data_IF_222127118217
#
_entry.id   IF_222127118217
#
_cell.length_a   1.000
_cell.length_b   1.000
_cell.length_c   1.000
_cell.angle_alpha   90.00
_cell.angle_beta   90.00
_cell.angle_gamma   90.00
#
_symmetry.space_group_name_H-M   'P 1'
#
loop_
_entity.id
_entity.type
_entity.pdbx_description
1 polymer ?
#
# COMPACT_ATOMS: atom_id res chain seq x y z
N UNK A 1 -51.93 45.88 5.13
CA UNK A 1 -50.90 45.36 4.59
C UNK A 1 -51.28 44.31 3.27
N UNK A 2 -51.84 44.88 1.97
CA UNK A 2 -52.33 44.05 1.06
C UNK A 2 -50.98 43.13 0.20
N UNK A 3 -51.04 41.80 0.30
CA UNK A 3 -50.60 41.35 -0.22
C UNK A 3 -50.52 41.36 -1.98
N UNK A 4 -49.71 41.32 -2.58
CA UNK A 4 -50.22 41.97 -4.09
C UNK A 4 -50.69 40.69 -4.68
N UNK A 5 -51.57 40.25 -5.08
CA UNK A 5 -52.77 39.48 -5.98
C UNK A 5 -51.71 39.39 -7.21
N UNK A 6 -50.95 37.84 -7.20
CA UNK A 6 -50.00 37.45 -8.19
C UNK A 6 -51.00 36.82 -9.72
N UNK A 7 -50.78 37.70 -10.59
CA UNK A 7 -51.86 37.33 -11.94
C UNK A 7 -51.83 35.59 -11.73
N UNK A 8 -52.61 34.70 -12.22
CA UNK A 8 -53.23 33.88 -12.34
C UNK A 8 -52.02 32.81 -13.24
N UNK A 9 -51.36 33.48 -14.83
CA UNK A 9 -50.57 33.28 -15.47
C UNK A 9 -49.11 33.15 -14.68
N UNK A 10 -48.87 34.27 -13.95
CA UNK A 10 -47.20 34.51 -12.95
C UNK A 10 -46.97 32.76 -12.16
N UNK A 11 -48.46 32.37 -11.19
CA UNK A 11 -48.92 31.57 -10.41
C UNK A 11 -47.87 30.11 -11.24
N UNK A 12 -48.58 30.19 -12.24
CA UNK A 12 -48.64 28.87 -13.28
C UNK A 12 -46.73 28.80 -13.59
N UNK A 13 -46.16 29.86 -14.52
CA UNK A 13 -44.94 29.92 -14.07
C UNK A 13 -44.09 29.33 -13.48
N UNK A 14 -44.78 30.30 -12.04
CA UNK A 14 -43.84 29.71 -10.65
C UNK A 14 -43.60 28.73 -10.25
N UNK A 15 -45.40 27.63 -10.82
CA UNK A 15 -44.97 26.53 -10.54
C UNK A 15 -44.33 25.60 -10.61
N UNK A 16 -44.85 25.75 -12.46
CA UNK A 16 -43.65 25.34 -13.22
C UNK A 16 -42.35 24.89 -13.02
N UNK A 17 -41.82 25.59 -12.65
CA UNK A 17 -40.11 25.81 -12.44
C UNK A 17 -39.98 25.67 -10.98
N UNK A 18 -40.28 26.25 -9.71
CA UNK A 18 -40.10 25.53 -8.58
C UNK A 18 -40.83 24.71 -8.04
N UNK A 19 -41.42 23.85 -8.71
CA UNK A 19 -41.56 22.54 -8.21
C UNK A 19 -40.86 21.98 -8.73
N UNK A 20 -40.08 21.48 -9.75
CA UNK A 20 -39.41 20.66 -10.55
C UNK A 20 -38.20 21.18 -9.94
N UNK A 21 -37.96 22.23 -9.73
CA UNK A 21 -36.52 22.66 -8.98
C UNK A 21 -36.58 22.24 -7.28
N UNK A 22 -37.69 21.99 -6.96
CA UNK A 22 -37.69 22.03 -5.48
C UNK A 22 -37.76 20.31 -5.14
N UNK A 23 -38.34 19.59 -6.03
CA UNK A 23 -38.56 18.31 -6.50
C UNK A 23 -36.75 17.99 -6.51
N UNK A 24 -36.09 18.30 -7.44
CA UNK A 24 -34.63 18.05 -7.81
C UNK A 24 -33.90 18.34 -6.51
N UNK A 25 -33.97 19.30 -6.08
CA UNK A 25 -32.94 19.98 -5.22
C UNK A 25 -33.55 18.84 -3.59
N UNK A 26 -35.01 18.23 -3.40
CA UNK A 26 -34.95 17.44 -1.91
C UNK A 26 -34.66 16.01 -2.08
N UNK A 27 -35.02 15.20 -3.76
CA UNK A 27 -34.81 13.84 -3.98
C UNK A 27 -33.50 13.88 -4.68
N UNK A 28 -32.92 14.74 -5.24
CA UNK A 28 -31.69 14.29 -5.99
C UNK A 28 -30.17 15.33 -5.54
N UNK A 29 -30.68 16.28 -5.11
CA UNK A 29 -29.61 17.31 -4.79
C UNK A 29 -29.20 17.34 -3.44
N UNK A 30 -29.84 17.30 -2.85
CA UNK A 30 -29.92 16.81 -1.15
C UNK A 30 -29.17 16.22 -0.67
N UNK A 31 -29.81 14.56 -1.11
CA UNK A 31 -29.67 13.59 -0.30
C UNK A 31 -27.93 13.12 -1.26
N UNK A 32 -27.70 13.50 -2.45
CA UNK A 32 -26.21 13.65 -3.19
C UNK A 32 -25.31 14.16 -2.10
N UNK A 33 -25.19 15.79 -2.11
CA UNK A 33 -24.85 16.28 -1.00
C UNK A 33 -24.25 16.21 0.34
N UNK A 34 -25.25 15.42 1.00
CA UNK A 34 -25.59 15.10 2.42
C UNK A 34 -24.47 13.89 2.27
N UNK A 35 -24.75 13.22 1.70
CA UNK A 35 -23.94 11.67 1.73
C UNK A 35 -22.44 11.52 1.50
N UNK A 36 -21.87 12.93 0.76
CA UNK A 36 -20.97 13.20 -0.28
C UNK A 36 -20.00 13.95 1.44
N UNK A 37 -20.72 15.15 1.98
CA UNK A 37 -20.33 15.09 3.37
C UNK A 37 -20.23 14.32 4.67
N UNK A 38 -21.07 13.41 4.41
CA UNK A 38 -21.08 11.99 5.78
C UNK A 38 -19.42 11.53 4.99
N UNK A 39 -19.24 11.08 4.28
CA UNK A 39 -18.22 10.27 3.76
C UNK A 39 -17.04 10.57 4.03
N UNK A 40 -17.16 12.61 3.74
CA UNK A 40 -15.62 12.71 3.68
C UNK A 40 -15.64 13.26 5.46
N UNK A 41 -16.36 13.38 5.97
CA UNK A 41 -16.73 13.72 7.65
C UNK A 41 -15.87 12.59 8.16
N UNK A 42 -16.63 10.92 7.72
CA UNK A 42 -16.36 9.87 8.04
C UNK A 42 -14.22 9.68 7.91
N UNK A 43 -13.98 9.62 6.59
CA UNK A 43 -12.85 9.93 6.53
C UNK A 43 -12.11 10.86 7.17
N UNK A 44 -12.34 11.74 7.27
CA UNK A 44 -11.12 12.76 7.97
C UNK A 44 -11.61 12.78 9.61
N UNK A 45 -12.35 11.62 10.18
CA UNK A 45 -12.41 11.79 11.63
C UNK A 45 -11.47 11.54 12.35
N UNK A 46 -11.52 12.02 13.58
CA UNK A 46 -9.81 11.51 14.00
C UNK A 46 -10.36 10.27 14.76
N UNK A 47 -11.31 9.54 15.15
CA UNK A 47 -11.88 8.59 15.68
C UNK A 47 -11.32 7.15 14.53
N UNK A 48 -11.22 7.91 13.49
CA UNK A 48 -10.27 7.08 12.22
C UNK A 48 -9.28 6.12 12.17
N UNK A 49 -8.45 7.30 12.79
CA UNK A 49 -6.74 6.91 13.15
C UNK A 49 -6.73 6.68 13.90
N UNK A 50 -7.61 6.84 15.00
CA UNK A 50 -7.25 6.26 16.47
C UNK A 50 -7.60 4.47 16.63
N UNK A 51 -8.37 3.94 15.22
CA UNK A 51 -8.74 2.93 15.05
C UNK A 51 -7.72 2.20 14.33
N UNK A 52 -7.18 2.82 13.74
CA UNK A 52 -6.56 2.14 12.50
C UNK A 52 -5.02 2.21 13.62
N UNK A 53 -4.39 3.04 14.38
CA UNK A 53 -3.58 2.76 14.55
C UNK A 53 -3.17 2.39 15.89
N UNK A 54 -3.44 1.56 16.04
CA UNK A 54 -3.67 0.65 17.72
C UNK A 54 -2.33 -0.34 17.51
N UNK A 55 -1.05 -0.31 18.11
CA UNK A 55 -0.25 -1.31 17.78
C UNK A 55 -0.34 -2.33 19.25
N UNK A 56 -0.78 -3.79 19.15
CA UNK A 56 -1.34 -4.81 19.85
C UNK A 56 0.29 -4.94 20.12
N UNK A 57 0.97 -4.73 19.83
CA UNK A 57 2.50 -5.98 20.26
C UNK A 57 2.99 -5.11 21.39
N UNK A 58 4.30 -5.68 22.40
CA UNK A 58 4.49 -5.40 23.20
C UNK A 58 5.97 -6.25 23.02
N UNK A 59 6.99 -5.77 23.36
CA UNK A 59 8.39 -6.42 23.08
C UNK A 59 8.63 -6.46 24.62
N UNK A 60 9.88 -7.38 24.88
CA UNK A 60 10.68 -7.21 26.39
C UNK A 60 11.82 -6.38 25.84
N UNK A 61 12.24 -5.86 24.43
CA UNK A 61 13.57 -5.80 24.42
C UNK A 61 13.45 -3.95 23.70
N UNK A 62 13.73 -3.05 23.55
CA UNK A 62 13.91 -1.67 22.85
C UNK A 62 13.84 -2.17 21.20
N UNK A 63 12.71 -1.92 20.12
CA UNK A 63 13.15 -1.79 18.90
C UNK A 63 13.40 -0.57 17.96
N UNK A 64 14.63 -0.18 17.35
CA UNK A 64 14.39 1.32 17.19
C UNK A 64 14.17 0.62 15.37
N UNK A 65 13.07 2.11 14.97
CA UNK A 65 12.38 1.64 13.84
C UNK A 65 12.88 3.13 12.79
N UNK A 66 12.97 2.76 11.78
CA UNK A 66 12.83 3.83 10.75
C UNK A 66 11.60 3.91 9.68
N UNK A 67 10.67 4.86 9.33
CA UNK A 67 10.07 5.27 8.09
C UNK A 67 10.49 5.80 7.65
N UNK A 68 11.16 5.23 6.31
CA UNK A 68 11.91 5.87 5.16
C UNK A 68 10.67 6.11 4.10
N UNK A 69 10.58 7.16 3.72
CA UNK A 69 9.57 7.60 2.89
C UNK A 69 9.66 8.18 1.60
N UNK A 70 9.48 7.40 0.52
CA UNK A 70 9.51 8.56 -0.91
C UNK A 70 8.36 9.32 -1.38
N UNK A 71 8.74 10.40 -1.56
CA UNK A 71 7.85 11.81 -2.09
C UNK A 71 8.03 12.39 -2.75
N UNK A 72 7.57 13.76 -3.12
CA UNK A 72 7.06 15.26 -3.78
C UNK A 72 6.92 16.31 -2.99
N UNK A 73 7.24 17.39 -3.16
CA UNK A 73 7.16 18.37 -1.81
C UNK A 73 5.71 18.50 -2.01
N UNK A 74 4.65 18.37 -3.05
CA UNK A 74 2.98 18.10 -2.84
C UNK A 74 2.92 17.06 -1.94
N UNK A 75 3.55 16.34 -1.66
CA UNK A 75 2.44 14.91 -1.00
C UNK A 75 2.66 14.69 0.10
N UNK A 76 1.13 14.63 0.96
CA UNK A 76 0.66 14.41 1.77
C UNK A 76 0.88 13.27 3.15
N UNK A 77 2.18 13.74 4.21
CA UNK A 77 2.65 12.42 5.00
C UNK A 77 2.42 13.17 6.23
N UNK A 78 1.02 13.74 6.65
CA UNK A 78 0.77 14.26 7.76
C UNK A 78 0.01 13.01 8.51
N UNK A 79 -0.61 11.74 7.24
CA UNK A 79 -1.17 10.82 8.25
C UNK A 79 -0.11 10.05 9.27
N UNK A 80 1.38 10.04 8.83
CA UNK A 80 2.45 9.41 9.86
C UNK A 80 2.52 10.22 11.10
N UNK A 81 1.89 10.91 11.27
CA UNK A 81 1.42 11.60 12.79
C UNK A 81 0.87 10.91 14.09
N UNK A 82 0.07 9.91 13.32
CA UNK A 82 -1.35 9.20 13.59
C UNK A 82 -0.55 8.01 14.43
N UNK A 83 0.84 7.62 13.73
CA UNK A 83 1.17 6.12 13.83
C UNK A 83 1.78 5.75 15.19
N UNK A 84 1.21 4.72 15.71
CA UNK A 84 2.02 4.79 17.04
C UNK A 84 2.80 3.20 17.49
N UNK A 85 3.62 3.23 16.05
CA UNK A 85 4.62 1.86 15.89
C UNK A 85 5.96 2.37 17.12
N UNK A 86 6.23 1.78 18.03
CA UNK A 86 7.23 1.51 19.20
C UNK A 86 8.68 2.19 18.37
N UNK A 87 9.35 3.58 19.15
CA UNK A 87 10.35 4.32 18.75
C UNK A 87 10.72 4.43 17.02
N UNK A 88 9.61 4.98 16.74
CA UNK A 88 9.75 4.92 14.96
C UNK A 88 10.05 6.85 14.71
N UNK A 89 10.87 6.84 14.14
CA UNK A 89 11.97 7.94 13.81
C UNK A 89 11.08 8.01 12.31
N UNK A 90 10.70 9.02 11.74
CA UNK A 90 10.01 9.70 10.12
C UNK A 90 11.13 10.35 9.35
N UNK A 91 11.72 9.28 8.15
CA UNK A 91 12.86 10.11 6.94
C UNK A 91 12.19 10.10 5.85
N UNK A 92 11.58 11.49 5.87
CA UNK A 92 11.02 11.83 4.60
C UNK A 92 11.85 12.22 3.41
N UNK A 93 12.13 11.64 2.49
CA UNK A 93 12.96 12.03 1.36
C UNK A 93 12.03 12.79 0.52
N UNK A 94 12.17 13.78 -0.11
CA UNK A 94 11.50 14.73 -1.06
C UNK A 94 12.33 14.59 -2.51
N UNK A 95 11.93 14.22 -3.73
CA UNK A 95 12.55 14.20 -4.84
C UNK A 95 12.71 15.53 -5.53
N UNK A 96 12.03 16.15 -5.33
CA UNK A 96 11.51 17.51 -6.37
C UNK A 96 12.22 18.85 -5.66
N UNK A 97 12.26 18.96 -4.23
CA UNK A 97 13.03 20.53 -3.32
C UNK A 97 14.78 19.60 -2.40
N UNK A 98 15.54 20.29 -3.75
CA UNK A 98 16.98 20.38 -3.57
C UNK A 98 17.29 21.53 -2.19
N UNK A 99 16.26 21.79 -1.71
CA UNK A 99 16.59 22.63 0.08
C UNK A 99 15.78 21.35 1.24
N UNK A 100 14.87 20.01 0.58
CA UNK A 100 14.68 19.59 2.08
C UNK A 100 15.87 19.07 2.87
N UNK A 101 15.32 18.48 4.21
CA UNK A 101 16.31 17.60 4.84
C UNK A 101 16.94 16.88 4.28
N UNK A 102 16.05 15.65 3.78
CA UNK A 102 16.55 14.65 2.91
C UNK A 102 16.49 14.44 1.49
N UNK A 103 17.16 14.74 0.80
CA UNK A 103 17.28 14.73 -0.75
C UNK A 103 17.73 13.88 -1.43
N UNK A 104 17.78 13.25 -2.42
CA UNK A 104 18.41 12.53 -3.20
C UNK A 104 19.46 13.33 -4.26
N UNK A 105 20.64 12.51 -4.48
CA UNK A 105 21.67 13.74 -5.40
C UNK A 105 20.83 14.46 -6.24
N UNK A 106 19.52 13.70 -6.61
CA UNK A 106 19.10 14.12 -8.36
C UNK A 106 18.03 13.20 -8.18
N UNK A 107 17.15 14.10 -9.04
CA UNK A 107 15.41 13.40 -9.19
C UNK A 107 15.36 12.46 -10.13
N UNK A 108 15.69 11.38 -9.98
CA UNK A 108 15.90 10.22 -10.71
C UNK A 108 15.67 8.87 -10.33
N UNK A 109 15.51 7.54 -10.78
CA UNK A 109 15.20 6.61 -10.73
C UNK A 109 14.09 6.25 -9.15
N UNK A 110 13.13 7.31 -9.24
CA UNK A 110 11.61 6.95 -8.34
C UNK A 110 12.33 6.65 -7.16
N UNK A 111 11.50 5.72 -6.25
CA UNK A 111 11.95 6.01 -4.95
C UNK A 111 13.03 5.12 -4.75
N UNK A 112 13.43 4.54 -5.44
CA UNK A 112 14.89 3.83 -5.63
C UNK A 112 15.96 4.09 -5.28
N UNK A 113 16.54 5.84 -6.05
CA UNK A 113 17.51 6.14 -5.60
C UNK A 113 17.59 7.37 -4.29
N UNK A 114 16.20 7.53 -3.53
CA UNK A 114 15.59 7.67 -2.63
C UNK A 114 16.16 7.13 -1.32
N UNK A 115 15.62 5.63 -1.43
CA UNK A 115 16.02 4.65 -0.67
C UNK A 115 17.64 4.12 -0.23
N UNK A 116 18.20 4.21 -1.80
CA UNK A 116 19.57 4.20 -1.84
C UNK A 116 20.84 5.17 -1.33
N UNK A 117 20.03 6.09 -0.89
CA UNK A 117 20.44 7.36 -0.54
C UNK A 117 20.27 7.55 0.94
N UNK A 118 19.29 7.10 1.78
CA UNK A 118 19.38 6.31 2.87
C UNK A 118 20.02 5.06 3.16
N UNK A 119 19.83 4.41 2.54
CA UNK A 119 21.32 3.15 2.99
C UNK A 119 22.15 3.09 3.08
N UNK A 120 23.11 4.40 2.10
CA UNK A 120 24.45 5.10 1.92
C UNK A 120 24.12 5.52 3.26
N UNK A 121 23.31 6.68 3.81
CA UNK A 121 24.10 8.10 4.29
C UNK A 121 23.95 7.32 5.69
N UNK A 122 22.54 6.27 6.41
CA UNK A 122 22.45 5.82 7.32
C UNK A 122 23.33 4.41 7.58
N UNK A 123 23.59 3.82 6.85
CA UNK A 123 24.77 2.63 6.74
C UNK A 123 25.37 2.29 7.70
N UNK A 124 25.95 3.42 8.77
CA UNK A 124 26.65 3.50 10.23
C UNK A 124 25.98 3.62 11.82
N UNK A 125 25.09 4.39 11.40
CA UNK A 125 23.91 4.53 12.50
C UNK A 125 22.28 4.05 12.12
N UNK A 126 22.28 3.04 11.31
CA UNK A 126 20.79 2.55 11.25
C UNK A 126 20.07 1.96 12.35
N UNK A 127 18.51 1.71 12.46
CA UNK A 127 18.26 1.08 13.24
C UNK A 127 17.69 -0.26 13.19
N UNK A 128 17.23 -0.51 14.44
CA UNK A 128 17.07 -2.17 13.92
C UNK A 128 15.91 -2.44 12.87
N UNK A 129 15.13 -1.74 12.30
CA UNK A 129 14.16 -2.35 11.21
C UNK A 129 14.56 -0.62 10.34
N UNK A 130 14.50 -0.52 9.21
CA UNK A 130 14.41 0.22 8.05
C UNK A 130 12.74 -0.13 7.79
N UNK A 131 11.79 0.76 7.22
CA UNK A 131 11.05 0.57 6.86
C UNK A 131 10.90 1.41 5.38
N UNK A 132 10.40 0.77 3.85
CA UNK A 132 10.55 1.52 3.41
C UNK A 132 8.89 1.43 2.77
N UNK A 133 8.74 2.87 2.17
CA UNK A 133 7.02 2.98 1.79
C UNK A 133 6.91 4.07 0.88
N UNK A 134 6.18 4.50 -0.17
CA UNK A 134 5.60 5.60 -0.58
C UNK A 134 4.77 6.29 0.42
N UNK A 135 4.87 7.78 -0.29
CA UNK A 135 3.81 8.66 0.57
C UNK A 135 2.25 8.90 1.01
N UNK A 136 1.57 7.55 0.49
CA UNK A 136 0.15 7.28 -0.15
C UNK A 136 -0.18 6.36 1.55
N UNK A 137 -0.81 7.30 2.42
CA UNK A 137 -2.42 6.25 3.60
C UNK A 137 -3.19 4.88 2.72
N UNK A 138 -3.48 5.86 1.41
CA UNK A 138 -4.03 4.53 0.89
C UNK A 138 -4.39 4.46 -0.46
N UNK A 139 -4.31 2.97 -0.76
CA UNK A 139 -3.31 3.25 -1.99
C UNK A 139 -3.71 1.49 -2.99
N UNK A 140 -3.63 1.21 -4.13
CA UNK A 140 -4.43 -0.32 -4.61
C UNK A 140 -3.48 -1.30 -4.49
N UNK A 141 -2.08 -0.56 -3.82
CA UNK A 141 -0.99 -2.03 -3.63
C UNK A 141 -1.10 -1.83 -2.57
N UNK A 142 -2.24 -2.18 -1.55
CA UNK A 142 -2.08 -2.27 -0.23
C UNK A 142 -2.81 -3.11 0.24
N UNK A 143 -2.79 -4.41 0.65
CA UNK A 143 -4.31 -5.69 0.65
C UNK A 143 -5.68 -5.52 1.45
N UNK A 144 -6.00 -6.19 0.70
CA UNK A 144 -7.59 -5.77 1.47
C UNK A 144 -7.55 -6.26 2.79
N UNK A 145 -6.97 -7.04 3.58
CA UNK A 145 -7.07 -7.26 4.77
C UNK A 145 -6.54 -6.61 5.50
N UNK A 146 -5.80 -5.55 4.91
CA UNK A 146 -4.90 -4.55 5.44
C UNK A 146 -5.90 -3.29 5.06
N UNK A 147 -7.09 -3.55 4.83
CA UNK A 147 -8.50 -2.29 4.76
C UNK A 147 -7.78 -1.50 3.93
N UNK A 148 -6.73 -1.72 3.15
CA UNK A 148 -5.98 -0.27 1.92
C UNK A 148 -5.69 0.14 2.57
N UNK A 149 -4.70 0.43 4.11
CA UNK A 149 -4.71 1.53 4.81
C UNK A 149 -3.18 1.52 5.31
N UNK A 150 -2.23 2.35 4.72
CA UNK A 150 -0.79 2.60 5.41
C UNK A 150 -0.42 2.32 6.85
N UNK A 151 -1.81 3.09 7.10
CA UNK A 151 -1.38 3.30 8.77
C UNK A 151 -2.06 1.61 9.47
N UNK A 152 -2.98 1.34 8.91
CA UNK A 152 -3.33 -0.10 9.85
C UNK A 152 -2.27 -0.89 9.41
N UNK A 153 -1.99 -0.67 8.01
CA UNK A 153 -0.65 -2.11 7.62
C UNK A 153 0.56 -1.79 8.74
N UNK A 154 1.33 -0.73 8.59
CA UNK A 154 2.15 -0.19 9.79
C UNK A 154 2.05 -0.51 11.26
N UNK A 155 0.97 -0.53 11.73
CA UNK A 155 0.57 -0.48 13.51
C UNK A 155 0.15 -2.01 13.57
N UNK A 156 0.33 -3.07 12.31
CA UNK A 156 -0.14 -4.40 12.69
C UNK A 156 0.84 -5.29 12.42
N UNK A 157 2.07 -4.23 11.94
CA UNK A 157 3.26 -4.46 11.43
C UNK A 157 3.74 -5.37 12.98
N UNK A 158 4.31 -6.51 13.06
CA UNK A 158 4.96 -7.13 14.03
C UNK A 158 6.40 -7.63 13.93
N UNK A 159 7.07 -6.35 14.48
CA UNK A 159 8.70 -6.47 14.29
C UNK A 159 9.74 -7.05 14.52
N UNK A 160 9.21 -8.07 15.94
CA UNK A 160 10.37 -9.29 16.15
C UNK A 160 9.98 -10.19 14.88
N UNK A 161 8.69 -10.51 14.55
CA UNK A 161 8.59 -11.33 13.18
C UNK A 161 9.65 -10.40 12.02
N UNK A 162 9.40 -9.41 11.49
CA UNK A 162 10.64 -9.16 10.69
C UNK A 162 12.36 -8.98 11.15
N UNK A 163 12.49 -9.06 12.33
CA UNK A 163 14.16 -9.30 12.67
C UNK A 163 14.01 -10.48 12.52
N UNK A 164 13.20 -11.49 12.70
CA UNK A 164 13.65 -13.10 12.51
C UNK A 164 13.63 -13.13 10.60
N UNK A 165 13.24 -12.28 9.87
CA UNK A 165 12.80 -12.75 8.26
C UNK A 165 13.89 -11.64 7.95
N UNK A 166 14.42 -11.02 8.57
CA UNK A 166 15.46 -9.80 7.85
C UNK A 166 14.63 -9.19 6.69
N UNK A 167 13.74 -9.30 5.66
CA UNK A 167 13.60 -8.85 4.99
C UNK A 167 11.94 -8.90 4.81
N UNK A 168 11.28 -8.40 4.55
CA UNK A 168 9.91 -8.96 3.94
C UNK A 168 8.98 -7.60 3.20
N UNK A 169 8.52 -8.04 2.14
CA UNK A 169 7.97 -6.97 1.16
C UNK A 169 6.31 -6.41 2.40
N UNK A 170 5.73 -5.79 2.56
CA UNK A 170 4.83 -5.20 3.17
C UNK A 170 3.03 -5.65 2.61
N UNK A 171 3.48 -6.01 1.15
CA UNK A 171 2.35 -6.48 0.07
C UNK A 171 2.46 -8.28 0.30
N UNK A 172 1.13 -8.53 0.94
CA UNK A 172 1.68 -10.29 1.08
C UNK A 172 0.34 -10.71 -0.36
N UNK A 173 -0.12 -9.61 -0.66
CA UNK A 173 -0.92 -10.25 -2.05
C UNK A 173 -0.09 -10.55 -3.26
N UNK A 174 -0.30 -11.55 -3.97
CA UNK A 174 1.02 -11.90 -5.18
C UNK A 174 -0.04 -12.42 -6.16
N UNK A 175 -1.18 -12.21 -6.46
CA UNK A 175 -1.97 -12.33 -7.77
C UNK A 175 -1.39 -11.98 -8.51
N UNK A 176 -0.93 -12.49 -9.74
CA UNK A 176 -0.49 -12.38 -10.99
C UNK A 176 1.41 -12.11 -10.35
N UNK A 177 2.25 -11.91 -9.15
CA UNK A 177 3.33 -11.79 -9.18
C UNK A 177 4.28 -13.19 -8.75
N UNK A 178 3.58 -14.71 -8.66
CA UNK A 178 4.43 -15.70 -8.07
C UNK A 178 2.95 -17.27 -9.14
N UNK A 179 4.21 -18.30 -9.19
CA UNK A 179 5.37 -18.35 -8.70
C UNK A 179 6.41 -17.85 -9.50
N UNK A 180 5.71 -17.58 -10.70
CA UNK A 180 7.00 -17.34 -12.02
C UNK A 180 6.23 -15.86 -12.47
N UNK A 181 6.79 -14.54 -12.24
CA UNK A 181 6.44 -13.21 -12.33
C UNK A 181 7.42 -12.40 -13.43
N UNK A 182 8.84 -12.56 -13.33
CA UNK A 182 9.42 -11.54 -14.52
C UNK A 182 10.44 -13.06 -14.51
N UNK A 183 10.44 -13.30 -15.92
CA UNK A 183 11.29 -14.04 -16.55
C UNK A 183 12.49 -13.00 -17.13
N UNK A 184 13.91 -13.40 -16.44
CA UNK A 184 15.01 -12.65 -17.01
C UNK A 184 15.75 -12.89 -18.70
N UNK A 185 15.14 -14.03 -18.66
CA UNK A 185 16.06 -14.57 -19.73
C UNK A 185 14.94 -14.05 -21.98
N UNK A 186 13.97 -13.05 -21.29
CA UNK A 186 13.20 -12.79 -22.59
C UNK A 186 13.93 -11.51 -23.05
N UNK A 187 13.92 -11.30 -24.41
CA UNK A 187 13.96 -10.46 -25.13
C UNK A 187 12.59 -9.59 -24.90
N UNK A 188 13.04 -8.19 -25.42
CA UNK A 188 12.06 -7.24 -26.30
C UNK A 188 11.27 -7.63 -26.96
N UNK A 189 11.32 -8.01 -27.77
CA UNK A 189 9.90 -9.06 -28.93
C UNK A 189 9.73 -9.78 -28.70
N UNK A 190 9.92 -10.79 -27.33
CA UNK A 190 9.33 -12.14 -26.72
C UNK A 190 8.21 -11.76 -25.51
N UNK A 191 8.99 -10.50 -24.74
CA UNK A 191 8.05 -10.07 -23.65
C UNK A 191 6.28 -9.97 -23.85
N UNK A 192 5.99 -9.92 -22.66
CA UNK A 192 4.49 -9.14 -22.68
C UNK A 192 4.51 -7.98 -21.42
N UNK A 193 6.16 -8.00 -20.95
CA UNK A 193 5.93 -7.49 -19.52
C UNK A 193 7.35 -6.60 -19.58
N UNK A 194 6.89 -5.16 -19.52
CA UNK A 194 8.08 -4.32 -19.77
C UNK A 194 9.43 -4.30 -18.87
N UNK A 195 9.49 -4.89 -17.97
CA UNK A 195 11.05 -4.95 -16.92
C UNK A 195 11.45 -6.37 -17.65
N UNK A 196 10.80 -7.24 -18.02
CA UNK A 196 11.28 -8.68 -18.43
C UNK A 196 12.78 -8.64 -19.03
N UNK A 197 13.18 -7.72 -20.12
CA UNK A 197 14.37 -7.35 -20.98
C UNK A 197 15.45 -6.78 -20.14
N UNK A 198 15.18 -5.89 -19.04
CA UNK A 198 15.68 -4.47 -18.17
C UNK A 198 16.32 -5.48 -17.15
N UNK A 199 15.54 -6.31 -16.00
CA UNK A 199 16.35 -6.74 -15.00
C UNK A 199 17.76 -7.67 -15.29
N UNK A 200 17.89 -8.74 -15.84
CA UNK A 200 19.14 -9.15 -15.79
C UNK A 200 20.16 -8.22 -16.36
N UNK A 201 19.99 -6.99 -17.53
CA UNK A 201 20.81 -6.15 -17.17
C UNK A 201 21.30 -5.17 -16.08
N UNK A 202 20.12 -4.75 -15.75
CA UNK A 202 20.05 -4.13 -14.42
C UNK A 202 21.03 -4.92 -13.54
N UNK A 203 20.78 -6.56 -13.44
CA UNK A 203 21.49 -7.25 -12.33
C UNK A 203 22.91 -6.92 -12.84
N UNK A 204 23.70 -7.46 -13.37
CA UNK A 204 24.88 -7.05 -14.08
C UNK A 204 25.45 -5.74 -13.68
N UNK A 205 24.83 -4.91 -13.68
CA UNK A 205 25.10 -3.32 -14.12
C UNK A 205 25.47 -3.35 -11.96
N UNK A 206 24.22 -3.28 -11.15
CA UNK A 206 23.72 -3.38 -9.93
C UNK A 206 25.17 -4.27 -8.98
N UNK A 207 25.03 -5.73 -9.39
CA UNK A 207 25.95 -6.67 -8.43
C UNK A 207 27.04 -7.54 -9.24
N UNK A 208 27.47 -6.57 -10.58
CA UNK A 208 28.89 -7.47 -11.53
C UNK A 208 28.42 -8.05 -12.56
N UNK A 209 29.30 -8.38 -13.13
CA UNK A 209 29.17 -9.31 -14.66
C UNK A 209 28.90 -10.41 -14.47
N UNK A 210 29.47 -10.86 -12.92
CA UNK A 210 29.16 -12.31 -12.63
C UNK A 210 28.79 -13.09 -11.62
N UNK A 211 27.71 -12.27 -11.48
CA UNK A 211 26.41 -12.32 -10.78
C UNK A 211 25.76 -13.54 -11.77
N UNK A 212 24.97 -14.52 -10.90
CA UNK A 212 24.49 -15.76 -11.42
C UNK A 212 22.78 -15.13 -11.82
N UNK A 213 22.63 -14.36 -12.48
CA UNK A 213 21.14 -14.10 -12.96
C UNK A 213 20.29 -15.42 -12.97
N UNK A 214 19.35 -15.28 -11.61
CA UNK A 214 17.85 -16.35 -12.09
C UNK A 214 17.15 -16.16 -13.34
N UNK A 215 16.67 -17.32 -13.39
CA UNK A 215 15.56 -16.91 -14.74
C UNK A 215 14.43 -16.62 -14.59
N UNK A 216 14.03 -16.77 -13.17
CA UNK A 216 12.92 -16.05 -12.78
C UNK A 216 13.05 -15.65 -11.25
N UNK A 217 12.45 -14.54 -11.51
CA UNK A 217 12.30 -13.81 -9.96
C UNK A 217 10.69 -13.58 -10.09
N UNK A 218 10.27 -13.44 -8.47
CA UNK A 218 9.15 -13.52 -8.26
C UNK A 218 8.50 -12.76 -6.71
N UNK A 219 7.65 -12.74 -6.79
CA UNK A 219 7.37 -11.86 -4.91
C UNK A 219 6.60 -10.09 -5.48
N UNK A 220 6.09 -9.41 -4.51
CA UNK A 220 4.95 -8.65 -4.89
C UNK A 220 5.94 -7.25 -5.32
N UNK A 221 5.41 -6.19 -6.44
CA UNK A 221 5.73 -5.61 -6.87
C UNK A 221 6.06 -4.04 -5.69
N UNK A 222 6.48 -2.68 -6.00
CA UNK A 222 5.84 -2.14 -5.54
C UNK A 222 6.69 -0.75 -4.64
N UNK A 223 8.27 -1.53 -4.45
CA UNK A 223 9.40 -1.30 -3.27
C UNK A 223 8.75 -0.60 -2.22
N UNK A 224 7.97 -1.58 -1.38
CA UNK A 224 7.49 -0.95 -0.13
C UNK A 224 7.68 -2.48 1.04
N UNK A 225 8.48 -2.24 1.51
CA UNK A 225 9.37 -3.28 2.76
C UNK A 225 9.98 -3.11 3.70
N UNK A 226 10.03 -3.60 4.86
CA UNK A 226 10.65 -4.04 5.87
C UNK A 226 12.01 -4.50 6.13
N UNK A 227 12.78 -4.21 6.06
CA UNK A 227 14.16 -5.16 6.32
C UNK A 227 15.20 -4.79 7.36
N UNK A 228 16.11 -5.38 8.12
CA UNK A 228 16.92 -5.46 9.34
C UNK A 228 17.81 -4.50 9.32
N UNK A 229 19.04 -4.15 10.60
CA UNK A 229 20.15 -3.49 10.36
C UNK A 229 21.30 -4.81 9.67
N UNK A 230 20.62 -5.56 9.87
CA UNK A 230 21.66 -6.82 9.60
C UNK A 230 21.90 -7.75 8.44
N UNK A 231 20.67 -7.67 7.34
CA UNK A 231 20.01 -7.43 6.54
C UNK A 231 20.69 -6.74 5.91
N UNK A 232 20.85 -4.88 5.69
CA UNK A 232 21.64 -4.22 5.17
C UNK A 232 22.59 -3.99 5.13
N UNK A 233 23.17 -4.38 6.63
CA UNK A 233 24.74 -4.50 6.34
C UNK A 233 25.67 -5.45 6.55
N UNK A 234 24.99 -6.62 5.42
CA UNK A 234 25.60 -7.85 5.00
C UNK A 234 26.01 -7.31 3.63
N UNK A 235 25.30 -6.34 2.79
CA UNK A 235 25.87 -6.03 2.28
C UNK A 235 26.71 -4.32 2.22
N UNK A 236 28.41 -4.38 1.87
CA UNK A 236 29.33 -3.21 2.07
C UNK A 236 28.35 -2.00 1.70
N UNK A 237 29.17 -0.92 2.53
CA UNK A 237 28.61 0.33 2.08
C UNK A 237 28.54 0.87 0.40
N UNK A 238 29.97 0.59 -0.37
CA UNK A 238 30.30 0.53 -1.77
C UNK A 238 28.97 0.04 -2.69
N UNK A 239 28.34 -1.08 -2.18
CA UNK A 239 27.26 -1.95 -3.04
C UNK A 239 26.41 -0.67 -3.12
N UNK A 240 26.24 -0.25 -2.05
CA UNK A 240 24.96 1.14 -1.79
C UNK A 240 25.36 2.09 -2.96
N UNK A 241 26.48 2.28 -2.87
CA UNK A 241 26.91 3.31 -3.81
C UNK A 241 27.09 3.01 -5.12
N UNK A 242 27.58 1.68 -5.39
CA UNK A 242 27.32 1.38 -6.68
C UNK A 242 26.24 1.06 -7.55
N UNK A 243 25.29 1.04 -6.73
CA UNK A 243 23.61 0.92 -7.27
C UNK A 243 23.33 2.46 -7.22
N UNK A 244 23.62 3.27 -6.44
CA UNK A 244 23.36 4.53 -6.58
C UNK A 244 24.05 5.26 -8.03
N UNK A 245 25.05 5.21 -8.43
CA UNK A 245 25.72 5.30 -9.11
C UNK A 245 25.33 4.86 -10.50
N UNK A 246 24.60 3.80 -10.99
CA UNK A 246 24.17 3.25 -12.00
C UNK A 246 22.67 4.00 -11.62
N UNK A 247 22.01 4.27 -11.16
CA UNK A 247 20.88 4.98 -11.28
C UNK A 247 20.92 6.40 -11.88
N UNK A 248 21.68 7.12 -11.58
CA UNK A 248 22.18 8.51 -11.74
C UNK A 248 22.82 8.60 -13.35
N UNK A 249 23.55 7.51 -13.84
CA UNK A 249 24.21 7.79 -14.93
C UNK A 249 23.66 6.92 -15.70
N UNK A 250 22.66 5.62 -15.58
CA UNK A 250 22.38 4.93 -16.50
C UNK A 250 21.58 6.09 -17.68
N UNK A 251 21.72 6.08 -18.93
CA UNK A 251 20.84 6.48 -20.03
C UNK A 251 19.18 5.96 -20.09
N UNK A 252 18.81 4.95 -19.16
CA UNK A 252 17.55 4.22 -18.99
C UNK A 252 16.39 5.39 -18.56
N UNK A 253 15.04 5.35 -19.45
CA UNK A 253 13.89 6.20 -19.04
C UNK A 253 13.95 6.16 -17.25
N UNK A 254 13.48 7.10 -16.63
CA UNK A 254 13.23 6.77 -15.49
C UNK A 254 12.29 5.99 -14.70
N UNK A 255 11.16 6.07 -15.56
CA UNK A 255 10.21 4.69 -15.77
C UNK A 255 11.03 3.26 -15.35
N UNK A 256 11.70 3.00 -16.27
CA UNK A 256 12.25 1.70 -16.53
C UNK A 256 13.82 1.41 -15.24
N UNK A 257 14.46 2.36 -14.91
CA UNK A 257 15.37 2.21 -14.26
C UNK A 257 14.73 2.35 -12.83
N UNK A 258 13.58 2.99 -11.96
CA UNK A 258 13.09 2.48 -10.95
C UNK A 258 12.04 1.44 -11.41
N UNK A 259 11.86 0.62 -12.08
CA UNK A 259 10.46 -0.55 -12.33
C UNK A 259 11.89 -1.68 -11.83
N UNK A 260 12.48 -1.66 -12.64
CA UNK A 260 13.55 -3.28 -12.67
C UNK A 260 14.01 -2.87 -10.72
N UNK A 261 14.01 -2.10 -9.66
CA UNK A 261 14.54 -2.61 -8.87
C UNK A 261 13.31 -2.65 -7.32
N UNK A 262 12.16 -2.41 -8.26
CA UNK A 262 10.85 -3.28 -7.23
C UNK A 262 11.20 -4.62 -7.36
N UNK A 263 11.54 -5.49 -8.37
CA UNK A 263 12.08 -6.75 -8.11
C UNK A 263 13.37 -7.24 -7.94
N UNK A 264 14.42 -6.52 -7.58
CA UNK A 264 15.66 -6.76 -7.03
C UNK A 264 15.84 -6.96 -5.52
N UNK A 265 14.79 -5.92 -4.73
CA UNK A 265 15.22 -5.92 -3.65
C UNK A 265 15.26 -7.38 -2.75
N UNK A 266 14.24 -8.78 -2.86
CA UNK A 266 14.77 -9.49 -2.10
C UNK A 266 15.90 -10.06 -2.58
N UNK A 267 16.49 -10.00 -3.84
CA UNK A 267 17.79 -10.59 -4.18
C UNK A 267 18.81 -10.02 -3.29
N UNK A 268 18.53 -8.26 -2.88
CA UNK A 268 19.73 -7.86 -2.56
C UNK A 268 19.75 -7.92 -0.89
N UNK A 269 18.53 -8.29 -0.39
CA UNK A 269 18.70 -8.17 1.38
C UNK A 269 18.45 -9.75 1.71
N UNK A 270 18.49 -10.77 1.09
CA UNK A 270 18.05 -12.05 1.05
C UNK A 270 18.78 -13.13 0.49
N UNK A 271 19.40 -12.69 -0.81
CA UNK A 271 19.81 -13.42 -1.98
C UNK A 271 18.98 -14.30 -2.65
N UNK A 272 17.74 -14.08 -2.44
CA UNK A 272 17.15 -14.63 -3.02
C UNK A 272 15.93 -14.40 -3.97
N UNK A 273 15.61 -14.28 -5.26
CA UNK A 273 14.90 -14.91 -6.65
C UNK A 273 13.45 -14.66 -6.49
N UNK A 274 12.84 -15.84 -5.20
CA UNK A 274 12.09 -15.97 -4.94
C UNK A 274 11.39 -15.64 -3.56
N UNK A 275 10.39 -14.78 -3.48
CA UNK A 275 10.36 -14.30 -2.25
C UNK A 275 8.67 -15.03 -2.11
N UNK A 276 7.94 -16.22 -2.32
CA UNK A 276 6.62 -16.31 -2.51
C UNK A 276 6.04 -16.65 -0.97
N UNK A 277 5.53 -16.41 0.05
CA UNK A 277 4.96 -16.83 0.88
C UNK A 277 3.83 -16.75 0.87
N UNK A 278 2.90 -17.81 1.07
CA UNK A 278 1.33 -18.12 1.06
C UNK A 278 1.11 -17.13 1.84
N UNK A 279 -0.06 -16.31 1.33
CA UNK A 279 -0.74 -15.00 1.82
C UNK A 279 -1.27 -15.30 3.05
N UNK A 280 -2.47 -16.22 3.25
CA UNK A 280 -2.84 -16.23 4.65
C UNK A 280 -2.19 -16.46 5.99
N UNK A 281 -1.46 -17.27 5.57
CA UNK A 281 -0.03 -17.21 6.34
C UNK A 281 0.83 -16.29 6.38
N UNK A 282 1.05 -15.51 5.68
CA UNK A 282 2.28 -14.39 5.69
C UNK A 282 1.42 -13.36 6.39
N UNK A 283 -0.15 -13.26 6.40
CA UNK A 283 -1.00 -12.29 6.99
C UNK A 283 -0.87 -12.91 8.91
N UNK A 284 -1.13 -13.85 8.89
CA UNK A 284 -1.18 -14.43 9.97
C UNK A 284 0.09 -14.00 11.02
N UNK A 285 1.54 -14.31 10.54
CA UNK A 285 2.26 -14.35 11.24
C UNK A 285 3.14 -12.50 10.95
N UNK A 286 3.00 -12.39 10.29
CA UNK A 286 3.89 -10.58 9.83
C UNK A 286 2.60 -9.82 10.57
N UNK A 287 1.42 -9.90 10.71
CA UNK A 287 0.96 -8.87 10.84
C UNK A 287 -0.69 -8.97 11.64
N UNK A 288 -0.44 -10.37 12.62
CA UNK A 288 -1.77 -11.22 13.24
C UNK A 288 -2.90 -11.13 12.81
N UNK A 289 -3.16 -11.39 11.99
CA UNK A 289 -4.31 -11.46 10.95
C UNK A 289 -4.52 -12.78 10.31
N UNK A 290 -5.30 -13.73 11.19
CA UNK A 290 -4.93 -15.24 10.59
C UNK A 290 -6.49 -15.99 10.35
N UNK A 291 -6.69 -16.22 9.23
CA UNK A 291 -7.61 -16.78 8.64
C UNK A 291 -7.55 -17.88 9.04
N UNK A 292 -8.67 -18.68 8.32
CA UNK A 292 -8.98 -19.86 8.56
C UNK A 292 -8.32 -20.62 7.89
N UNK A 293 -8.39 -20.56 6.58
CA UNK A 293 -7.64 -21.32 5.48
C UNK A 293 -7.51 -19.92 4.05
N UNK A 294 -6.92 -20.67 3.09
CA UNK A 294 -6.71 -19.73 2.06
C UNK A 294 -8.14 -19.52 1.18
N UNK A 295 -9.12 -20.78 1.40
CA UNK A 295 -10.53 -20.06 0.73
C UNK A 295 -11.27 -19.20 1.45
N UNK A 296 -11.05 -18.78 2.85
CA UNK A 296 -11.35 -18.01 3.79
C UNK A 296 -10.87 -16.56 3.34
N UNK A 297 -9.78 -16.44 3.23
CA UNK A 297 -9.09 -14.88 2.58
C UNK A 297 -9.63 -14.52 0.91
N UNK A 298 -9.59 -16.09 0.31
CA UNK A 298 -10.18 -15.39 -0.98
C UNK A 298 -11.41 -15.06 -0.78
N UNK A 299 -12.64 -15.72 -0.03
CA UNK A 299 -13.39 -15.19 0.27
C UNK A 299 -13.98 -13.26 0.58
N UNK A 300 -12.86 -13.48 1.70
CA UNK A 300 -13.24 -11.79 1.94
C UNK A 300 -12.51 -10.92 1.22
N UNK A 301 -11.52 -11.68 0.27
CA UNK A 301 -11.03 -10.76 -1.48
C UNK A 301 -12.27 -9.85 -2.35
N UNK A 302 -13.30 -11.48 -2.11
CA UNK A 302 -14.33 -11.20 -3.57
C UNK A 302 -15.27 -10.24 -2.61
N UNK A 303 -15.13 -9.98 -1.75
CA UNK A 303 -16.26 -9.66 -0.94
C UNK A 303 -15.69 -7.98 -1.35
N UNK A 304 -14.66 -7.48 -0.65
CA UNK A 304 -13.82 -6.48 -0.99
C UNK A 304 -13.88 -5.64 -2.31
N UNK A 305 -13.40 -6.92 -3.51
CA UNK A 305 -13.48 -6.26 -5.00
C UNK A 305 -15.11 -6.13 -5.49
N UNK A 306 -16.21 -6.91 -4.88
CA UNK A 306 -17.26 -5.92 -5.25
C UNK A 306 -18.05 -4.66 -4.67
N UNK A 307 -17.31 -4.75 -3.02
CA UNK A 307 -17.80 -3.66 -2.50
C UNK A 307 -16.82 -2.25 -3.12
N UNK A 308 -15.70 -2.51 -3.99
CA UNK A 308 -14.92 -1.44 -4.94
C UNK A 308 -15.79 -1.29 -5.77
N UNK A 309 -16.64 -2.26 -6.48
CA UNK A 309 -17.21 -2.27 -7.74
C UNK A 309 -18.72 -1.38 -7.41
N UNK A 310 -18.76 -0.97 -6.40
CA UNK A 310 -20.13 -0.15 -6.04
C UNK A 310 -19.88 1.09 -5.97
N UNK A 311 -18.24 1.69 -6.23
CA UNK A 311 -17.73 3.01 -5.94
C UNK A 311 -18.29 3.99 -6.75
N UNK A 312 -18.77 3.64 -8.30
CA UNK A 312 -18.75 4.40 -9.79
C UNK A 312 -20.59 4.62 -8.97
N UNK A 313 -21.29 3.68 -8.37
CA UNK A 313 -22.88 3.86 -8.19
C UNK A 313 -23.20 4.53 -7.07
N UNK A 314 -22.26 4.96 -6.46
CA UNK A 314 -22.32 5.74 -4.94
C UNK A 314 -21.62 7.05 -5.26
N UNK A 315 -20.88 7.28 -6.50
CA UNK A 315 -20.52 8.20 -7.12
C UNK A 315 -21.59 9.72 -7.03
N UNK A 316 -21.18 11.02 -6.68
CA UNK A 316 -21.99 12.30 -6.89
C UNK A 316 -23.01 12.15 -7.80
N UNK A 317 -22.29 12.39 -9.17
CA UNK A 317 -23.16 12.44 -10.25
C UNK A 317 -24.18 11.49 -10.82
N UNK A 318 -23.57 10.25 -10.40
CA UNK A 318 -24.88 8.84 -10.45
C UNK A 318 -25.67 8.69 -9.53
N UNK A 319 -25.43 9.31 -8.64
CA UNK A 319 -26.37 9.72 -6.78
C UNK A 319 -27.29 10.77 -7.54
N UNK A 320 -26.78 11.81 -7.99
CA UNK A 320 -27.81 12.89 -8.53
C UNK A 320 -28.44 12.51 -9.53
N UNK A 321 -27.80 12.21 -10.73
CA UNK A 321 -28.99 11.33 -11.91
C UNK A 321 -29.69 10.14 -11.36
N UNK A 322 -29.40 9.34 -10.36
CA UNK A 322 -30.32 8.14 -10.14
C UNK A 322 -29.85 7.84 -8.46
N UNK A 323 -31.10 8.64 -7.70
CA UNK A 323 -30.64 8.29 -5.98
C UNK A 323 -30.98 7.19 -5.81
N UNK A 324 -31.90 6.40 -6.62
CA UNK A 324 -32.63 4.95 -5.75
C UNK A 324 -31.40 4.18 -6.40
N UNK A 325 -30.39 4.25 -7.49
CA UNK A 325 -29.72 3.14 -7.45
C UNK A 325 -28.83 3.36 -6.09
N UNK A 326 -28.15 4.78 -6.18
CA UNK A 326 -26.72 5.46 -5.48
C UNK A 326 -27.67 4.56 -3.71
N UNK A 327 -28.75 4.92 -3.25
CA UNK A 327 -29.32 4.18 -1.92
C UNK A 327 -29.14 2.95 -1.80
N UNK A 328 -29.58 1.27 -3.30
CA UNK A 328 -29.12 0.10 -3.26
C UNK A 328 -27.89 0.10 -3.14
N UNK A 329 -26.70 0.93 -3.86
CA UNK A 329 -25.84 0.70 -3.67
C UNK A 329 -25.02 0.54 -2.42
N UNK A 330 -24.99 2.13 -1.89
CA UNK A 330 -24.80 2.06 -0.27
C UNK A 330 -25.33 1.32 0.67
N UNK A 331 -26.55 0.61 0.73
CA UNK A 331 -27.18 -0.70 1.47
C UNK A 331 -26.27 -1.69 1.46
N UNK A 332 -26.16 -1.96 0.10
CA UNK A 332 -25.39 -3.47 -0.39
C UNK A 332 -23.87 -3.04 0.23
N UNK A 333 -23.04 -1.91 -0.18
CA UNK A 333 -21.47 -1.62 0.48
C UNK A 333 -21.99 -1.35 2.16
N UNK A 334 -22.56 -0.71 2.35
CA UNK A 334 -23.07 -1.56 4.44
C UNK A 334 -22.53 -2.35 4.73
N UNK A 335 -23.90 -3.48 3.76
CA UNK A 335 -23.80 -4.99 4.02
C UNK A 335 -22.32 -5.95 3.96
N UNK A 336 -21.59 -5.28 2.71
CA UNK A 336 -20.20 -5.82 2.44
C UNK A 336 -19.30 -5.61 3.64
N UNK A 337 -19.34 -4.13 3.85
CA UNK A 337 -18.39 -3.72 5.36
C UNK A 337 -18.52 -4.42 6.61
N UNK A 338 -20.28 -4.73 6.97
CA UNK A 338 -20.48 -5.85 8.30
C UNK A 338 -19.34 -7.00 8.03
N UNK A 339 -19.93 -7.76 6.77
CA UNK A 339 -19.04 -9.06 6.50
C UNK A 339 -17.56 -8.93 6.54
N UNK A 340 -16.75 -7.72 6.30
CA UNK A 340 -15.86 -7.83 6.26
C UNK A 340 -14.92 -7.50 7.36
N UNK A 341 -15.61 -6.41 8.08
CA UNK A 341 -15.48 -6.00 9.89
C UNK A 341 -15.54 -7.46 10.66
N UNK A 342 -16.58 -8.04 10.94
CA UNK A 342 -17.13 -9.25 11.19
C UNK A 342 -15.77 -10.22 11.19
N UNK A 343 -15.65 -10.77 9.71
CA UNK A 343 -14.64 -12.08 9.45
C UNK A 343 -12.96 -11.33 9.58
N UNK A 344 -13.02 -10.13 9.42
CA UNK A 344 -11.24 -9.88 9.88
C UNK A 344 -11.20 -9.57 11.16
N UNK A 345 -12.57 -9.16 12.21
CA UNK A 345 -11.97 -8.87 13.92
C UNK A 345 -11.94 -10.60 14.09
N UNK A 346 -12.65 -11.66 13.70
CA UNK A 346 -12.56 -13.08 14.08
C UNK A 346 -10.90 -13.60 13.73
N UNK A 347 -10.61 -12.79 12.40
CA UNK A 347 -8.94 -13.50 12.02
C UNK A 347 -8.08 -12.75 12.97
N UNK A 348 -8.53 -11.34 13.22
CA UNK A 348 -7.65 -10.94 14.06
C UNK A 348 -7.71 -11.30 15.80
N UNK A 349 -8.70 -11.54 16.25
CA UNK A 349 -8.99 -11.98 17.75
C UNK A 349 -8.07 -13.75 17.63
N UNK A 350 -7.91 -14.80 16.24
CA UNK A 350 -7.07 -15.70 16.36
C UNK A 350 -5.51 -15.39 16.71
N UNK A 351 -5.46 -14.26 15.77
CA UNK A 351 -4.03 -14.02 15.72
C UNK A 351 -3.13 -13.87 16.83
N UNK A 352 -3.87 -13.44 18.07
CA UNK A 352 -3.88 -12.93 19.18
C UNK A 352 -3.25 -13.89 19.66
N UNK A 353 -3.34 -15.08 19.79
CA UNK A 353 -2.66 -16.69 19.82
C UNK A 353 -1.35 -17.11 19.46
N UNK A 354 -0.04 -16.15 20.17
CA UNK A 354 1.19 -16.84 19.73
C UNK A 354 1.54 -17.77 18.84
N UNK A 355 0.57 -19.16 19.29
CA UNK A 355 0.93 -20.79 19.07
C UNK A 355 0.50 -20.79 17.66
N UNK A 356 -1.05 -20.38 17.08
CA UNK A 356 -1.38 -19.91 16.29
C UNK A 356 -0.65 -19.52 14.60
N UNK A 357 0.47 -17.92 15.47
CA UNK A 357 0.71 -17.28 14.44
C UNK A 357 2.33 -18.27 14.03
N UNK A 358 2.77 -19.07 15.31
CA UNK A 358 3.92 -20.14 15.13
C UNK A 358 3.87 -21.01 14.04
N UNK A 359 2.60 -21.82 14.54
CA UNK A 359 1.59 -22.68 13.28
C UNK A 359 1.99 -21.93 11.94
N UNK A 360 1.48 -20.84 11.68
CA UNK A 360 1.41 -20.52 10.00
C UNK A 360 3.06 -20.46 9.48
N UNK A 361 4.20 -20.29 10.15
CA UNK A 361 5.60 -20.30 9.68
C UNK A 361 5.60 -21.48 9.50
N UNK A 362 5.33 -22.91 9.52
CA UNK A 362 6.01 -24.12 9.68
C UNK A 362 6.35 -24.54 7.56
N UNK A 363 5.24 -24.32 7.10
CA UNK A 363 5.09 -24.54 6.06
C UNK A 363 4.25 -23.10 4.94
N UNK A 364 5.11 -22.10 5.39
CA UNK A 364 5.35 -20.54 5.23
C UNK A 364 4.77 -20.37 3.32
N UNK A 365 6.18 -21.14 3.13
CA UNK A 365 6.59 -21.18 1.76
C UNK A 365 5.88 -22.60 0.99
N UNK A 366 5.61 -22.15 -0.42
CA UNK A 366 5.26 -23.22 -1.28
C UNK A 366 6.98 -23.99 -1.53
N UNK A 367 6.97 -25.52 -1.19
CA UNK A 367 8.42 -26.12 -1.78
C UNK A 367 8.28 -25.98 -3.45
N UNK A 368 9.26 -25.37 -3.43
CA UNK A 368 9.93 -24.97 -5.43
C UNK A 368 10.78 -26.03 -5.41
N UNK A 369 9.89 -27.58 -5.18
CA UNK A 369 11.31 -28.55 -5.57
C UNK A 369 11.67 -28.24 -7.75
#
# INVERSE_FOLDING_TARGET
MLVPQMRPKTLIYFALLLVPAFYFSLVHLAPAVRNQIWEWQEWNSPNRYNKLSEYPYKYDRKITTNLVIASTKKDDTSWTEHLRVPDLNVVRYVSDDPSAKYHPPVAKGREALMYFTYLHEFYDNLPNISIFIHFHETEWHIDSPLKGSMIFTLSRLDLEEVLKREYFNLRVNWKDACPDWINTTKSVEETKKHEEPWVAPAMRANFGNDVQIPEIIAGPCCSQFAVTREAIQRNPKEQYKRHMDWLIETEWPDYTTGRVWEHMWPWLFKGEARDCAIEWKALCQMYGICFESAAALQKYEKVWENRKNLRDETAFFNELWSPSAGRNARRRRKNFEEFMDRKLNEAIERGKDPTVRRHALRDMYIDHQ
#
